data_IF_672208608191
#
_entry.id   IF_672208608191
#
_cell.length_a   1.000
_cell.length_b   1.000
_cell.length_c   1.000
_cell.angle_alpha   90.00
_cell.angle_beta   90.00
_cell.angle_gamma   90.00
#
_symmetry.space_group_name_H-M   'P 1'
#
loop_
_entity.id
_entity.type
_entity.pdbx_description
1 polymer ?
#
# COMPACT_ATOMS: atom_id res chain seq x y z
N UNK A 1 0.38 -9.92 -6.32
CA UNK A 1 -0.39 -9.22 -7.37
C UNK A 1 0.24 -7.97 -7.84
N UNK A 2 0.64 -7.63 -9.04
CA UNK A 2 0.94 -6.31 -9.74
C UNK A 2 -0.14 -4.75 -8.98
N UNK A 3 0.73 -4.17 -8.52
CA UNK A 3 -0.46 -3.11 -8.06
C UNK A 3 -0.57 -2.02 -9.36
N UNK A 4 0.18 -2.35 -10.55
CA UNK A 4 0.27 -1.44 -11.73
C UNK A 4 -0.70 -2.84 -12.53
N UNK A 5 -1.84 -2.50 -12.53
CA UNK A 5 -2.82 -3.14 -13.56
C UNK A 5 -2.26 -3.08 -15.28
N UNK A 6 -2.09 -2.11 -15.70
CA UNK A 6 -1.25 -1.98 -17.35
C UNK A 6 -0.03 -2.64 -17.39
N UNK A 7 -0.17 -3.30 -18.44
CA UNK A 7 1.26 -4.21 -19.79
C UNK A 7 1.67 -2.94 -20.31
N UNK A 8 3.14 -3.03 -20.52
CA UNK A 8 3.62 -2.24 -21.35
C UNK A 8 3.06 -1.57 -22.78
N UNK A 9 2.24 -2.85 -23.43
CA UNK A 9 1.06 -2.90 -24.47
C UNK A 9 -0.13 -2.09 -24.20
N UNK A 10 -0.65 -1.90 -23.11
CA UNK A 10 -2.02 -0.80 -22.93
C UNK A 10 -1.10 0.31 -22.88
N UNK A 11 -0.69 0.78 -22.02
CA UNK A 11 0.23 2.29 -21.99
C UNK A 11 0.88 2.84 -23.35
N UNK A 12 1.52 1.68 -24.23
CA UNK A 12 1.47 2.10 -25.59
C UNK A 12 -0.04 2.84 -26.24
N UNK A 13 -0.90 1.61 -26.29
CA UNK A 13 -1.86 1.92 -26.58
C UNK A 13 -2.76 2.98 -26.23
N UNK A 14 -2.68 2.94 -25.03
CA UNK A 14 -3.53 4.50 -24.91
C UNK A 14 -2.75 5.57 -24.77
N UNK A 15 -1.11 5.94 -24.80
CA UNK A 15 -0.69 6.84 -25.32
C UNK A 15 -0.68 7.23 -27.07
N UNK A 16 -1.30 6.58 -27.70
CA UNK A 16 -1.37 6.30 -28.97
C UNK A 16 -2.83 6.96 -29.24
N UNK A 17 -3.54 6.86 -28.33
CA UNK A 17 -4.83 7.29 -28.47
C UNK A 17 -4.89 8.71 -28.15
N UNK A 18 -3.86 9.25 -27.33
CA UNK A 18 -4.29 10.38 -26.56
C UNK A 18 -3.04 11.26 -27.35
N UNK A 19 -2.24 10.90 -28.35
CA UNK A 19 -1.14 11.43 -29.50
C UNK A 19 -0.09 11.66 -28.16
N UNK A 20 0.09 11.58 -27.33
CA UNK A 20 1.16 11.05 -26.67
C UNK A 20 2.71 10.47 -26.54
N UNK A 21 3.67 10.63 -26.79
CA UNK A 21 5.08 9.86 -27.13
C UNK A 21 5.83 9.39 -25.80
N UNK A 22 5.41 9.65 -24.40
CA UNK A 22 5.97 8.97 -23.30
C UNK A 22 5.23 9.18 -22.10
N UNK A 23 4.95 8.95 -21.13
CA UNK A 23 4.54 9.17 -19.75
C UNK A 23 4.71 10.99 -19.19
N UNK A 24 5.80 11.07 -19.77
CA UNK A 24 6.48 12.23 -19.40
C UNK A 24 5.38 13.26 -20.11
N UNK A 25 4.88 13.23 -21.02
CA UNK A 25 4.19 14.02 -21.97
C UNK A 25 2.97 14.48 -21.21
N UNK A 26 2.70 13.57 -20.02
CA UNK A 26 0.78 13.99 -19.63
C UNK A 26 1.80 14.49 -18.32
N UNK A 27 3.17 15.18 -17.98
CA UNK A 27 3.43 16.13 -17.13
C UNK A 27 4.15 17.15 -17.52
N UNK A 28 3.91 17.42 -18.80
CA UNK A 28 4.70 19.11 -19.25
C UNK A 28 4.30 20.05 -18.84
N UNK A 29 2.83 20.13 -18.27
CA UNK A 29 2.03 21.41 -17.50
C UNK A 29 2.85 21.33 -16.39
N UNK A 30 3.40 20.73 -15.44
CA UNK A 30 4.22 20.95 -14.69
C UNK A 30 5.56 21.40 -14.39
N UNK A 31 5.98 22.89 -13.65
CA UNK A 31 7.11 23.28 -13.93
C UNK A 31 7.85 22.62 -13.41
N UNK A 32 9.31 22.63 -13.90
CA UNK A 32 10.55 21.99 -13.73
C UNK A 32 10.51 22.04 -12.17
N UNK A 33 10.79 23.08 -11.96
CA UNK A 33 11.01 23.89 -10.27
C UNK A 33 9.71 23.18 -9.51
N UNK A 34 8.97 22.40 -10.12
CA UNK A 34 7.37 22.05 -8.63
C UNK A 34 7.75 20.36 -8.99
N UNK A 35 8.50 19.65 -9.77
CA UNK A 35 8.73 18.35 -10.17
C UNK A 35 9.49 17.93 -8.84
N UNK A 36 9.27 16.50 -8.12
CA UNK A 36 9.71 16.13 -7.11
C UNK A 36 11.16 15.86 -7.25
N UNK A 37 12.05 16.12 -6.82
CA UNK A 37 13.70 15.52 -7.32
C UNK A 37 13.74 13.97 -6.28
N UNK A 38 13.40 14.39 -5.45
CA UNK A 38 12.97 12.49 -4.91
C UNK A 38 12.08 12.87 -4.08
N UNK A 39 11.70 11.53 -2.98
CA UNK A 39 10.77 11.32 -2.44
C UNK A 39 11.34 11.44 -0.83
N UNK A 40 12.70 11.19 -0.94
CA UNK A 40 13.32 10.33 0.44
C UNK A 40 12.38 9.22 0.74
N UNK A 41 12.22 7.94 0.36
CA UNK A 41 11.93 6.79 0.52
C UNK A 41 12.97 6.47 0.32
N UNK A 42 13.05 4.83 1.91
CA UNK A 42 13.68 4.04 1.56
C UNK A 42 13.68 3.11 0.34
N UNK A 43 14.80 2.29 -0.07
CA UNK A 43 14.71 1.59 -1.21
C UNK A 43 13.43 0.26 -0.49
N UNK A 44 12.80 0.09 -2.07
CA UNK A 44 12.12 -0.70 -2.75
C UNK A 44 12.22 -1.75 -2.24
N UNK A 45 11.23 -2.87 -1.02
CA UNK A 45 11.19 -4.19 -0.96
C UNK A 45 9.79 -5.08 -1.22
N UNK A 46 10.25 -6.22 -1.53
CA UNK A 46 9.42 -7.32 -1.67
C UNK A 46 8.46 -7.12 -0.85
N UNK A 47 7.10 -7.98 -0.98
CA UNK A 47 5.83 -8.44 -0.42
C UNK A 47 6.37 -8.96 1.04
N UNK A 48 7.10 -10.21 1.30
CA UNK A 48 7.74 -10.97 1.69
C UNK A 48 8.70 -10.33 3.10
N UNK A 49 9.30 -8.99 2.47
CA UNK A 49 10.17 -8.45 3.41
C UNK A 49 9.71 -7.37 3.94
N UNK A 50 8.82 -6.38 3.35
CA UNK A 50 7.53 -6.06 4.30
C UNK A 50 7.04 -6.44 4.95
N UNK A 51 6.57 -7.82 4.84
CA UNK A 51 5.20 -8.33 5.50
C UNK A 51 6.49 -9.02 7.09
N UNK A 52 7.69 -9.59 6.94
CA UNK A 52 8.50 -9.74 7.91
C UNK A 52 8.76 -8.82 8.21
N UNK A 53 9.18 -7.49 8.30
CA UNK A 53 9.43 -5.98 8.67
C UNK A 53 8.45 -5.65 9.81
N UNK A 54 7.25 -5.54 9.69
CA UNK A 54 5.88 -5.19 10.18
C UNK A 54 5.69 -6.20 10.86
N UNK A 55 5.52 -7.56 11.42
CA UNK A 55 5.71 -8.59 12.11
C UNK A 55 6.88 -8.07 13.05
N UNK A 56 8.60 -8.67 12.36
CA UNK A 56 9.21 -7.85 13.86
C UNK A 56 8.68 -6.74 14.74
N UNK A 57 8.15 -5.73 13.98
CA UNK A 57 7.67 -4.36 14.65
C UNK A 57 6.83 -4.39 15.42
N UNK A 58 5.58 -5.55 15.21
CA UNK A 58 4.63 -5.63 16.00
C UNK A 58 4.57 -6.56 17.34
N UNK A 59 6.18 -7.47 17.04
CA UNK A 59 6.06 -8.51 17.92
C UNK A 59 7.30 -7.15 19.10
N UNK A 60 7.38 -5.85 19.14
CA UNK A 60 7.85 -5.68 19.74
C UNK A 60 6.63 -4.51 21.00
N UNK A 61 5.23 -5.03 20.96
CA UNK A 61 4.35 -4.86 21.66
C UNK A 61 4.02 -5.85 22.71
N UNK A 62 3.53 -5.02 23.87
CA UNK A 62 2.67 -6.18 24.66
C UNK A 62 1.39 -6.35 24.29
N UNK A 63 1.60 -7.65 23.24
CA UNK A 63 0.70 -8.40 22.93
C UNK A 63 0.20 -9.80 23.91
N UNK A 64 -1.12 -10.18 23.61
CA UNK A 64 -1.21 -11.61 24.34
C UNK A 64 -1.52 -11.28 25.62
N UNK A 65 -1.75 -10.01 26.64
CA UNK A 65 -1.78 -10.47 28.06
C UNK A 65 -3.24 -9.90 28.47
N UNK A 66 -4.01 -10.82 29.11
CA UNK A 66 -5.02 -10.59 29.65
C UNK A 66 -5.43 -9.50 30.64
N UNK A 67 -6.34 -8.43 29.78
CA UNK A 67 -6.76 -7.12 30.12
C UNK A 67 -7.69 -7.05 31.19
N UNK A 68 -7.32 -6.11 32.50
CA UNK A 68 -8.57 -6.30 33.19
C UNK A 68 -9.10 -4.82 33.37
N UNK A 69 -8.06 -3.87 32.70
CA UNK A 69 -8.21 -2.13 32.99
C UNK A 69 -9.58 -1.76 32.42
N UNK A 70 -10.31 -2.49 31.68
CA UNK A 70 -12.05 -1.57 31.42
C UNK A 70 -11.97 -0.40 30.49
N UNK A 71 -12.98 0.45 31.46
CA UNK A 71 -13.41 1.79 30.83
C UNK A 71 -13.68 1.79 29.20
N UNK A 72 -14.81 0.69 29.16
CA UNK A 72 -15.39 0.65 27.73
C UNK A 72 -14.66 -0.16 27.05
N UNK A 73 -13.51 -0.41 27.08
CA UNK A 73 -13.16 -2.01 26.23
C UNK A 73 -12.64 -2.69 27.16
N UNK A 74 -13.21 -4.18 26.11
CA UNK A 74 -12.94 -5.18 26.86
C UNK A 74 -12.28 -6.35 25.73
N UNK A 75 -12.00 -7.06 26.56
CA UNK A 75 -11.54 -8.77 25.61
C UNK A 75 -12.74 -9.45 25.19
N UNK A 76 -12.88 -9.79 24.26
CA UNK A 76 -13.86 -11.35 23.67
C UNK A 76 -13.79 -11.85 22.69
N UNK A 77 -14.55 -12.83 22.75
CA UNK A 77 -14.45 -14.11 21.59
C UNK A 77 -14.94 -13.05 20.16
N UNK A 78 -13.66 -13.23 18.69
CA UNK A 78 -14.09 -12.81 17.80
C UNK A 78 -14.64 -14.09 16.44
N UNK A 79 -16.00 -14.18 16.73
CA UNK A 79 -16.25 -15.85 15.65
C UNK A 79 -15.80 -15.22 14.18
N UNK A 80 -14.92 -16.47 13.82
CA UNK A 80 -13.98 -16.70 12.56
C UNK A 80 -15.21 -16.48 11.42
N UNK A 81 -16.50 -16.21 11.63
CA UNK A 81 -16.93 -15.71 10.40
C UNK A 81 -17.02 -14.25 10.02
N UNK A 82 -16.41 -13.58 11.19
CA UNK A 82 -16.37 -11.90 11.22
C UNK A 82 -15.02 -12.10 9.94
N UNK A 83 -14.29 -12.63 10.51
CA UNK A 83 -12.45 -12.43 9.40
C UNK A 83 -13.21 -12.46 7.70
N UNK A 84 -13.98 -13.68 7.45
CA UNK A 84 -14.70 -13.88 6.18
C UNK A 84 -15.53 -12.83 5.78
N UNK A 85 -16.13 -11.84 6.56
CA UNK A 85 -16.56 -10.84 6.42
C UNK A 85 -16.28 -9.62 6.18
N UNK A 86 -14.86 -8.88 6.95
CA UNK A 86 -14.14 -8.10 7.02
C UNK A 86 -12.93 -7.89 5.97
N UNK A 87 -12.34 -9.29 5.72
CA UNK A 87 -11.63 -9.06 4.21
C UNK A 87 -12.38 -9.38 2.88
N UNK A 88 -13.69 -9.05 2.93
CA UNK A 88 -14.65 -8.73 1.59
C UNK A 88 -13.89 -6.89 1.27
N UNK A 89 -13.23 -6.88 0.39
CA UNK A 89 -12.65 -5.69 -0.24
C UNK A 89 -12.67 -5.45 -1.58
#
# INVERSE_FOLDING_TARGET
>A
MSYIPHTPEDIKQMLSAIGAKSIDDLFKDIPPALRPKSFNLPASKSEFEVTRALRKLADKNAAGLVNFVGAGFYDHFIPAAVDALSGRS
#
